data_IF_031962176664
#
_entry.id   IF_031962176664
#
_cell.length_a   1.000
_cell.length_b   1.000
_cell.length_c   1.000
_cell.angle_alpha   90.00
_cell.angle_beta   90.00
_cell.angle_gamma   90.00
#
_symmetry.space_group_name_H-M   'P 1'
#
loop_
_entity.id
_entity.type
_entity.pdbx_description
1 polymer ?
#
# COMPACT_ATOMS: atom_id res chain seq x y z
N UNK A 1 -6.82 20.30 19.03
CA UNK A 1 -6.32 21.34 18.25
C UNK A 1 -4.99 21.34 17.56
N UNK A 2 -4.15 20.54 18.51
CA UNK A 2 -2.63 21.01 18.48
C UNK A 2 -2.39 19.30 17.87
N UNK A 3 -3.16 18.27 17.77
CA UNK A 3 -2.85 17.12 16.77
C UNK A 3 -3.32 17.37 15.07
N UNK A 4 -4.10 18.04 15.11
CA UNK A 4 -5.02 18.76 13.78
C UNK A 4 -3.80 19.49 12.72
N UNK A 5 -3.30 20.10 13.70
CA UNK A 5 -1.92 20.90 13.26
C UNK A 5 -0.53 20.10 12.63
N UNK A 6 -0.22 19.23 13.97
CA UNK A 6 0.42 18.67 13.64
C UNK A 6 0.15 17.59 12.04
N UNK A 7 -1.01 17.27 12.05
CA UNK A 7 -1.38 16.75 10.72
C UNK A 7 -1.17 16.96 9.40
N UNK A 8 -1.68 18.38 9.43
CA UNK A 8 -1.52 19.61 8.40
C UNK A 8 -0.23 19.72 8.03
N UNK A 9 0.84 20.10 8.99
CA UNK A 9 1.94 20.39 8.78
C UNK A 9 2.91 19.00 8.54
N UNK A 10 2.68 17.89 9.01
CA UNK A 10 2.99 16.44 8.03
C UNK A 10 2.41 16.32 6.71
N UNK A 11 1.21 16.69 6.04
CA UNK A 11 0.65 16.64 5.31
C UNK A 11 1.75 17.37 4.21
N UNK A 12 1.85 18.83 4.72
CA UNK A 12 2.67 19.72 3.73
C UNK A 12 4.28 19.47 3.29
N UNK A 13 4.66 19.07 4.68
CA UNK A 13 5.99 18.13 3.92
C UNK A 13 5.81 17.19 3.40
N UNK A 14 5.22 16.39 3.33
CA UNK A 14 5.06 15.30 2.13
C UNK A 14 4.56 15.38 1.25
N UNK A 15 3.69 16.16 0.69
CA UNK A 15 3.46 17.35 -0.23
C UNK A 15 4.78 17.74 -1.04
N UNK A 16 5.68 18.66 0.05
CA UNK A 16 6.78 19.13 -0.84
C UNK A 16 8.05 18.04 -1.12
N UNK A 17 7.99 16.98 -0.10
CA UNK A 17 8.95 16.31 -0.78
C UNK A 17 8.55 15.25 -1.29
N UNK A 18 7.68 15.15 -1.80
CA UNK A 18 6.83 14.15 -3.33
C UNK A 18 7.21 15.36 -4.66
N UNK A 19 6.96 16.68 -4.22
CA UNK A 19 7.26 17.63 -5.42
C UNK A 19 8.91 17.82 -5.43
N UNK A 20 9.73 17.29 -4.82
CA UNK A 20 11.08 17.50 -5.02
C UNK A 20 11.78 16.21 -5.52
N UNK A 21 10.92 15.18 -6.01
CA UNK A 21 10.72 13.71 -6.27
C UNK A 21 10.86 12.99 -5.41
N UNK A 22 11.08 12.85 -4.08
CA UNK A 22 11.14 11.89 -3.16
C UNK A 22 10.45 10.38 -2.71
N UNK A 23 10.66 9.45 -3.31
CA UNK A 23 9.71 8.52 -3.30
C UNK A 23 9.27 8.34 -1.77
N UNK A 24 7.40 7.52 -2.24
CA UNK A 24 6.98 7.60 -0.54
C UNK A 24 7.43 6.49 -0.04
N UNK A 25 8.45 5.72 -0.19
CA UNK A 25 8.65 5.15 0.96
C UNK A 25 9.89 6.15 1.80
N UNK A 26 10.67 6.92 1.05
CA UNK A 26 11.55 7.83 1.73
C UNK A 26 10.87 8.91 2.63
N UNK A 27 9.49 9.62 2.05
CA UNK A 27 8.64 10.28 2.83
C UNK A 27 8.47 9.59 3.93
N UNK A 28 8.08 8.11 3.85
CA UNK A 28 7.75 7.82 5.05
C UNK A 28 8.60 7.60 6.27
N UNK A 29 9.77 6.91 5.71
CA UNK A 29 11.20 6.87 6.59
C UNK A 29 11.32 8.55 6.95
N UNK A 30 11.47 9.64 6.20
CA UNK A 30 11.83 10.44 6.79
C UNK A 30 11.04 11.31 7.76
N UNK A 31 9.28 11.27 7.60
CA UNK A 31 8.40 11.82 8.33
C UNK A 31 8.04 10.89 9.41
N UNK A 32 8.77 9.37 9.31
CA UNK A 32 8.39 8.74 10.85
C UNK A 32 6.92 8.44 10.57
N UNK A 33 6.57 7.94 9.41
CA UNK A 33 4.50 6.83 9.26
C UNK A 33 5.19 6.20 8.41
N UNK A 34 3.71 5.31 8.62
CA UNK A 34 3.71 4.53 7.29
C UNK A 34 3.53 4.80 6.30
N UNK A 35 4.45 3.44 5.09
CA UNK A 35 4.04 3.82 3.82
C UNK A 35 2.79 4.23 3.31
N UNK A 36 1.01 3.50 3.63
CA UNK A 36 0.07 3.50 3.48
C UNK A 36 -0.52 5.01 4.07
N UNK A 37 -0.08 5.74 5.25
CA UNK A 37 -0.17 6.77 5.80
C UNK A 37 0.37 7.72 4.67
N UNK A 38 1.76 7.78 4.72
CA UNK A 38 2.17 8.75 3.28
C UNK A 38 1.98 8.91 2.17
N UNK A 39 1.26 7.78 1.32
CA UNK A 39 0.56 8.00 -0.01
C UNK A 39 -0.99 8.35 0.01
N UNK A 40 -1.44 8.13 1.74
CA UNK A 40 -2.89 8.49 1.65
C UNK A 40 -2.56 10.23 1.78
N UNK A 41 -1.86 10.80 2.21
CA UNK A 41 -1.44 11.98 2.25
C UNK A 41 -1.25 12.82 1.00
N UNK A 42 -0.24 12.42 0.40
CA UNK A 42 0.16 12.84 -0.66
C UNK A 42 -0.85 12.84 -1.48
N UNK A 43 -1.46 11.59 -1.61
CA UNK A 43 -2.71 11.66 -2.73
C UNK A 43 -3.74 12.61 -2.25
N UNK A 44 -3.96 12.94 -0.80
CA UNK A 44 -5.18 13.90 -0.75
C UNK A 44 -4.82 15.33 -1.00
N UNK A 45 -3.12 15.55 -0.35
CA UNK A 45 -2.70 16.78 -0.86
C UNK A 45 -2.47 17.36 -2.50
N UNK A 46 -2.30 16.05 -3.08
CA UNK A 46 -2.16 16.46 -4.48
C UNK A 46 -3.50 16.93 -4.78
N UNK A 47 -4.68 16.29 -4.33
CA UNK A 47 -6.13 16.56 -4.98
C UNK A 47 -6.43 17.99 -4.89
N UNK A 48 -5.90 18.62 -3.94
CA UNK A 48 -6.14 19.95 -3.61
C UNK A 48 -5.55 21.11 -4.31
N UNK A 49 -4.12 20.34 -4.70
CA UNK A 49 -3.22 21.15 -5.89
C UNK A 49 -4.41 21.49 -7.09
N UNK A 50 -4.22 22.91 -7.57
CA UNK A 50 -4.68 23.20 -8.75
C UNK A 50 -4.64 22.55 -9.73
N UNK A 51 -5.43 22.24 -10.86
CA UNK A 51 -5.57 21.10 -12.26
C UNK A 51 -3.89 21.43 -12.72
N UNK A 52 -3.92 23.13 -13.01
CA UNK A 52 -2.69 23.53 -13.99
C UNK A 52 -1.31 22.91 -13.12
N UNK A 53 -1.29 22.78 -11.53
CA UNK A 53 0.27 22.64 -10.82
C UNK A 53 0.11 21.43 -11.17
N UNK A 54 -1.02 20.56 -11.45
CA UNK A 54 -0.60 18.95 -11.04
C UNK A 54 -0.25 18.74 -12.67
N UNK A 55 -0.62 19.58 -13.47
CA UNK A 55 -0.13 19.18 -14.84
C UNK A 55 1.32 19.61 -14.89
N UNK A 56 1.61 20.57 -14.41
CA UNK A 56 3.47 21.08 -14.21
C UNK A 56 4.37 19.84 -13.34
N UNK A 57 3.61 19.50 -12.35
CA UNK A 57 3.96 18.21 -11.77
C UNK A 57 4.46 17.15 -12.73
N UNK A 58 3.39 16.66 -13.31
CA UNK A 58 3.63 15.07 -14.41
C UNK A 58 4.04 15.66 -15.46
N UNK A 59 4.45 16.44 -15.88
CA UNK A 59 5.72 17.00 -17.17
C UNK A 59 7.00 17.22 -16.50
N UNK A 60 7.02 17.56 -15.31
CA UNK A 60 8.17 17.20 -14.12
C UNK A 60 8.59 16.02 -14.22
N UNK A 61 7.78 15.35 -13.95
CA UNK A 61 7.91 13.84 -13.31
C UNK A 61 8.61 13.26 -14.99
N UNK A 62 7.61 13.41 -15.80
CA UNK A 62 8.14 12.92 -17.48
C UNK A 62 9.67 13.21 -17.75
N UNK A 63 10.07 14.83 -17.68
CA UNK A 63 11.48 15.32 -17.94
C UNK A 63 12.50 14.42 -16.96
N UNK A 64 11.86 14.43 -16.00
CA UNK A 64 12.96 13.55 -14.85
C UNK A 64 13.56 11.75 -15.78
N UNK A 65 11.88 10.89 -15.91
CA UNK A 65 12.06 9.95 -17.03
C UNK A 65 13.01 9.99 -18.46
N UNK A 66 12.51 11.08 -18.85
CA UNK A 66 13.65 11.29 -20.12
C UNK A 66 15.02 11.24 -19.92
N UNK A 67 15.10 11.59 -19.14
CA UNK A 67 16.91 12.37 -18.76
C UNK A 67 17.58 10.72 -18.06
N UNK A 68 16.71 9.72 -17.62
CA UNK A 68 16.56 8.59 -16.99
C UNK A 68 17.03 7.93 -18.14
N UNK A 69 15.78 7.82 -19.08
CA UNK A 69 15.74 6.78 -20.22
C UNK A 69 17.17 7.29 -21.11
N UNK A 70 17.29 8.72 -21.53
CA UNK A 70 19.02 9.06 -22.09
C UNK A 70 20.12 8.37 -21.41
N UNK A 71 20.18 8.15 -20.23
CA UNK A 71 21.65 7.47 -19.48
C UNK A 71 21.52 6.49 -19.67
N UNK A 72 20.31 5.19 -19.23
CA UNK A 72 20.62 4.19 -19.84
C UNK A 72 20.00 3.45 -20.67
N UNK A 73 19.83 4.37 -22.17
CA UNK A 73 19.91 3.80 -23.13
C UNK A 73 20.80 3.14 -24.15
N UNK A 74 21.89 3.83 -23.94
CA UNK A 74 22.88 3.29 -24.40
C UNK A 74 23.38 1.89 -24.28
N UNK A 75 23.27 1.79 -23.15
CA UNK A 75 24.00 0.29 -22.26
C UNK A 75 23.06 -0.63 -22.54
N UNK A 76 21.26 -0.21 -22.70
CA UNK A 76 20.22 -1.20 -22.89
C UNK A 76 20.52 -1.82 -24.52
N UNK A 77 21.26 -0.71 -25.55
CA UNK A 77 21.54 -1.27 -26.74
C UNK A 77 22.11 -1.81 -27.16
N UNK A 78 22.94 -2.11 -26.06
CA UNK A 78 24.08 -3.02 -26.13
C UNK A 78 23.84 -4.42 -25.47
N UNK A 79 22.62 -4.96 -25.46
CA UNK A 79 22.41 -5.71 -25.04
C UNK A 79 22.55 -6.12 -23.36
N UNK A 80 22.92 -5.14 -22.74
CA UNK A 80 23.26 -5.37 -21.43
C UNK A 80 21.36 -5.22 -20.27
N UNK A 81 21.69 -6.49 -19.72
CA UNK A 81 20.17 -7.45 -19.42
C UNK A 81 19.89 -6.69 -18.11
N UNK A 82 20.34 -6.09 -17.72
CA UNK A 82 20.54 -4.93 -16.45
C UNK A 82 20.32 -3.41 -17.09
N UNK A 83 20.89 -3.29 -17.96
CA UNK A 83 20.22 -2.14 -18.35
C UNK A 83 18.90 -1.80 -19.36
N UNK A 84 18.79 -3.24 -19.69
CA UNK A 84 17.21 -3.27 -20.76
C UNK A 84 16.32 -3.04 -19.08
N UNK A 85 16.57 -3.94 -17.82
CA UNK A 85 15.55 -4.19 -17.10
C UNK A 85 15.15 -2.75 -16.43
N UNK A 86 16.36 -2.07 -16.43
CA UNK A 86 15.79 -0.36 -15.94
C UNK A 86 15.26 0.37 -17.11
N UNK A 87 15.24 0.02 -18.17
CA UNK A 87 14.74 0.47 -19.28
C UNK A 87 13.07 0.13 -19.42
N UNK A 88 12.64 -1.23 -19.40
CA UNK A 88 11.64 -1.93 -18.88
C UNK A 88 10.76 -0.79 -18.13
N UNK A 89 11.35 -0.63 -16.93
CA UNK A 89 10.61 -0.14 -15.51
C UNK A 89 10.27 1.52 -15.25
N UNK A 90 11.46 2.11 -16.57
CA UNK A 90 11.03 3.69 -16.68
C UNK A 90 10.00 3.54 -17.72
N UNK A 91 9.83 2.70 -18.95
CA UNK A 91 8.90 2.15 -19.93
C UNK A 91 7.56 2.53 -18.79
N UNK A 92 7.12 1.94 -18.30
CA UNK A 92 6.09 1.48 -17.25
C UNK A 92 5.85 2.40 -16.45
N UNK A 93 6.62 3.05 -16.12
CA UNK A 93 6.60 4.36 -15.16
C UNK A 93 6.11 5.19 -16.08
N UNK A 94 6.81 5.59 -17.15
CA UNK A 94 6.19 5.85 -18.15
C UNK A 94 4.29 5.95 -18.66
N UNK A 95 3.97 4.54 -18.87
CA UNK A 95 3.00 4.74 -19.60
C UNK A 95 1.70 4.47 -18.11
N UNK A 96 2.20 4.57 -16.71
CA UNK A 96 1.35 4.73 -15.64
C UNK A 96 1.02 6.21 -15.40
N UNK A 97 2.44 6.96 -15.93
CA UNK A 97 1.99 8.77 -15.62
C UNK A 97 1.38 9.18 -17.41
N UNK A 98 1.58 8.55 -18.00
CA UNK A 98 0.56 8.73 -19.24
C UNK A 98 -0.91 8.34 -19.71
N UNK A 99 -1.28 7.00 -18.68
CA UNK A 99 -2.54 6.21 -18.50
C UNK A 99 -2.53 5.86 -20.37
N UNK A 100 -1.39 5.53 -20.39
CA UNK A 100 -1.46 4.37 -21.84
C UNK A 100 -1.68 2.88 -21.39
N UNK A 101 -1.55 2.78 -19.99
CA UNK A 101 -1.84 0.99 -20.27
C UNK A 101 -3.94 0.77 -20.04
N UNK A 102 -3.73 -0.13 -20.48
CA UNK A 102 -4.94 -1.01 -20.35
C UNK A 102 -5.54 -0.68 -18.96
N UNK A 103 -7.10 -0.46 -18.20
CA UNK A 103 -7.54 -0.39 -17.07
C UNK A 103 -7.46 -2.22 -16.87
N UNK A 104 -6.27 -2.49 -15.21
CA UNK A 104 -6.58 -3.34 -14.73
C UNK A 104 -7.66 -3.76 -13.99
N UNK A 105 -8.49 -4.79 -14.45
CA UNK A 105 -9.30 -5.72 -13.78
C UNK A 105 -9.07 -6.18 -12.31
N UNK A 106 -9.46 -5.46 -11.03
CA UNK A 106 -9.57 -6.74 -10.34
C UNK A 106 -10.31 -7.71 -9.51
N UNK A 107 -10.34 -8.51 -10.26
CA UNK A 107 -11.19 -9.64 -9.49
C UNK A 107 -11.08 -9.46 -8.15
N UNK A 108 -12.18 -9.08 -7.25
CA UNK A 108 -12.59 -8.69 -6.35
C UNK A 108 -13.08 -10.29 -6.07
N UNK A 109 -12.16 -11.05 -5.50
CA UNK A 109 -12.47 -12.54 -4.71
C UNK A 109 -13.57 -12.22 -3.66
N UNK A 110 -14.48 -12.44 -3.56
CA UNK A 110 -15.60 -12.64 -2.17
C UNK A 110 -15.24 -13.12 -1.15
N UNK A 111 -14.81 -12.35 -0.59
CA UNK A 111 -14.19 -12.52 1.11
C UNK A 111 -15.40 -13.23 1.95
N UNK A 112 -15.85 -14.49 2.15
CA UNK A 112 -16.71 -14.74 2.99
C UNK A 112 -16.95 -13.91 4.06
N UNK A 113 -18.28 -13.56 4.07
CA UNK A 113 -18.69 -12.21 4.90
C UNK A 113 -17.85 -12.71 6.80
N UNK A 114 -16.65 -11.39 6.95
CA UNK A 114 -16.13 -11.70 7.85
C UNK A 114 -16.90 -11.76 9.22
N UNK A 115 -17.80 -12.75 9.92
CA UNK A 115 -18.14 -12.55 11.51
C UNK A 115 -17.63 -11.93 12.34
N UNK A 116 -17.91 -10.29 12.14
CA UNK A 116 -17.15 -9.59 12.90
C UNK A 116 -18.00 -9.96 14.21
N UNK A 117 -19.10 -10.53 14.99
CA UNK A 117 -19.97 -10.53 16.34
C UNK A 117 -18.88 -11.75 16.84
N UNK A 118 -19.08 -12.75 15.75
CA UNK A 118 -17.94 -14.15 16.11
C UNK A 118 -17.12 -13.46 16.61
N UNK A 119 -16.14 -12.96 16.13
CA UNK A 119 -14.67 -12.19 16.43
C UNK A 119 -14.68 -11.30 17.62
N UNK A 120 -15.75 -10.98 18.06
CA UNK A 120 -15.87 -9.69 18.95
C UNK A 120 -16.14 -10.73 20.35
N UNK A 121 -16.86 -11.46 20.45
CA UNK A 121 -17.43 -12.91 21.16
C UNK A 121 -15.89 -13.34 21.67
N UNK A 122 -15.00 -14.16 20.69
CA UNK A 122 -13.80 -14.25 21.06
C UNK A 122 -12.76 -13.55 21.67
N UNK A 123 -12.89 -11.98 21.66
CA UNK A 123 -11.85 -11.72 22.39
C UNK A 123 -12.32 -11.02 23.68
N UNK A 124 -13.64 -10.52 23.62
CA UNK A 124 -14.00 -10.52 24.85
C UNK A 124 -13.79 -11.46 25.85
N UNK A 125 -13.99 -12.98 25.65
CA UNK A 125 -13.80 -14.12 26.26
C UNK A 125 -12.29 -14.15 26.65
N UNK A 126 -11.42 -13.51 25.65
CA UNK A 126 -9.77 -14.09 25.88
C UNK A 126 -9.73 -12.98 27.29
N UNK A 127 -10.16 -11.47 27.01
CA UNK A 127 -9.88 -10.49 28.02
C UNK A 127 -10.93 -11.02 29.38
N UNK A 128 -11.70 -11.78 29.50
CA UNK A 128 -13.15 -12.17 30.66
C UNK A 128 -11.97 -13.64 31.67
N UNK A 129 -10.96 -14.08 31.06
CA UNK A 129 -10.54 -15.26 31.56
C UNK A 129 -10.96 -16.34 31.13
N UNK A 130 -11.66 -16.36 30.55
CA UNK A 130 -12.68 -17.50 30.22
C UNK A 130 -11.94 -18.42 29.08
N UNK A 131 -11.66 -19.62 29.96
CA UNK A 131 -11.06 -20.52 28.76
C UNK A 131 -12.02 -21.61 28.17
N UNK A 132 -13.48 -21.27 27.73
CA UNK A 132 -14.32 -21.22 27.20
C UNK A 132 -13.16 -21.66 25.61
N UNK A 133 -12.48 -22.42 24.89
CA UNK A 133 -12.13 -22.26 23.67
C UNK A 133 -12.46 -22.15 22.51
N UNK A 134 -12.29 -21.79 21.72
CA UNK A 134 -12.56 -20.97 20.16
C UNK A 134 -14.09 -21.81 19.90
N UNK A 135 -15.13 -21.58 19.82
CA UNK A 135 -16.26 -22.07 19.10
C UNK A 135 -16.37 -22.01 17.80
N UNK A 136 -15.93 -23.10 17.20
CA UNK A 136 -15.87 -23.48 15.70
C UNK A 136 -17.12 -23.90 15.29
N UNK A 137 -17.74 -23.42 14.53
CA UNK A 137 -19.03 -24.05 14.49
C UNK A 137 -19.84 -25.58 15.15
N UNK A 138 -20.68 -25.62 16.11
CA UNK A 138 -21.62 -26.42 15.66
C UNK A 138 -21.34 -27.60 16.53
N UNK A 139 -20.24 -28.21 17.03
CA UNK A 139 -20.43 -29.49 17.77
C UNK A 139 -19.75 -29.32 18.83
N UNK A 140 -20.07 -29.51 19.89
CA UNK A 140 -19.60 -29.59 21.49
C UNK A 140 -18.85 -31.20 22.04
N UNK A 141 -17.64 -31.18 21.81
CA UNK A 141 -16.71 -32.16 22.10
C UNK A 141 -17.11 -33.02 23.25
N UNK A 142 -17.83 -33.13 23.46
CA UNK A 142 -18.62 -33.69 24.95
C UNK A 142 -18.56 -34.83 25.22
N UNK A 143 -18.69 -35.14 23.60
CA UNK A 143 -19.07 -36.94 23.07
C UNK A 143 -18.49 -38.21 22.91
N UNK A 144 -17.22 -37.51 22.81
CA UNK A 144 -15.71 -38.74 22.48
C UNK A 144 -15.92 -39.74 24.44
N UNK A 145 -16.71 -40.31 23.95
CA UNK A 145 -16.80 -41.71 25.00
C UNK A 145 -15.47 -42.53 25.23
N UNK A 146 -15.40 -42.62 26.61
CA UNK A 146 -14.37 -43.77 27.28
C UNK A 146 -13.27 -44.55 26.17
N UNK A 147 -12.36 -44.41 25.48
CA UNK A 147 -11.55 -45.24 25.27
C UNK A 147 -11.00 -46.39 26.58
N UNK A 148 -11.80 -47.42 26.51
CA UNK A 148 -11.56 -48.74 27.24
C UNK A 148 -9.98 -48.90 27.31
N UNK A 149 -9.04 -48.91 28.19
CA UNK A 149 -7.73 -49.22 28.03
C UNK A 149 -7.75 -50.76 28.79
N UNK A 150 -7.89 -51.32 28.20
CA UNK A 150 -7.69 -53.14 28.41
C UNK A 150 -6.80 -53.86 27.13
N UNK A 151 -6.16 -54.57 28.16
CA UNK A 151 -4.67 -54.82 27.59
C UNK A 151 -3.60 -54.93 27.07
#
# INVERSE_FOLDING_TARGET
MKRTFETAETARKALELRRAGTSYRDIAHQLDISLGHAHDLVRRELAEVPVADRIALRNLEAERLDMLQAIVWPQARTGDLAAIKEIRAISESRRKLFGLDAPQQVEMHDVAPVDILGTARNILALIQGDESGPIIDGENFDEMGELDDGP
#
